data_IF_100214766006
#
_entry.id   IF_100214766006
#
_cell.length_a   1.000
_cell.length_b   1.000
_cell.length_c   1.000
_cell.angle_alpha   90.00
_cell.angle_beta   90.00
_cell.angle_gamma   90.00
#
_symmetry.space_group_name_H-M   'P 1'
#
loop_
_entity.id
_entity.type
_entity.pdbx_description
1 polymer ?
#
# COMPACT_ATOMS: atom_id res chain seq x y z
N UNK A 1 -2.70 14.09 -10.43
CA UNK A 1 -1.28 14.29 -10.35
C UNK A 1 -1.04 12.80 -11.41
N UNK A 2 -0.43 13.20 -12.19
CA UNK A 2 0.17 11.49 -13.15
C UNK A 2 1.46 10.68 -12.39
N UNK A 3 1.05 9.60 -12.11
CA UNK A 3 1.87 9.04 -11.46
C UNK A 3 3.25 8.45 -12.10
N UNK A 4 2.80 8.28 -13.74
CA UNK A 4 3.89 8.34 -14.87
C UNK A 4 5.11 9.39 -14.50
N UNK A 5 4.51 10.42 -14.75
CA UNK A 5 5.31 11.84 -14.90
C UNK A 5 6.47 11.53 -13.08
N UNK A 6 5.87 11.41 -12.50
CA UNK A 6 6.42 11.01 -10.85
C UNK A 6 7.81 9.83 -10.95
N UNK A 7 7.31 8.55 -11.52
CA UNK A 7 7.85 7.66 -12.21
C UNK A 7 9.29 7.91 -12.90
N UNK A 8 9.09 9.26 -13.89
CA UNK A 8 9.79 9.29 -14.93
C UNK A 8 11.10 10.50 -14.21
N UNK A 9 10.53 11.22 -13.15
CA UNK A 9 11.23 11.72 -12.44
C UNK A 9 12.43 11.35 -11.09
N UNK A 10 11.55 10.21 -10.99
CA UNK A 10 12.36 9.40 -9.89
C UNK A 10 13.31 8.48 -10.98
N UNK A 11 13.22 7.83 -11.72
CA UNK A 11 14.08 7.66 -12.42
C UNK A 11 15.04 8.03 -12.96
N UNK A 12 15.24 9.39 -13.83
CA UNK A 12 15.95 10.39 -13.87
C UNK A 12 17.34 10.62 -12.40
N UNK A 13 16.36 11.00 -11.18
CA UNK A 13 17.16 11.09 -10.16
C UNK A 13 18.15 10.06 -9.32
N UNK A 14 17.55 8.95 -9.73
CA UNK A 14 18.50 7.95 -9.40
C UNK A 14 19.15 7.78 -9.92
N UNK A 15 19.74 7.90 -11.89
CA UNK A 15 20.35 8.10 -12.82
C UNK A 15 21.68 9.45 -12.77
N UNK A 16 21.20 10.24 -11.95
CA UNK A 16 21.76 11.28 -11.38
C UNK A 16 22.52 11.27 -10.52
N UNK A 17 22.33 10.29 -9.33
CA UNK A 17 22.99 10.11 -8.31
C UNK A 17 23.45 9.20 -8.13
N UNK A 18 23.16 8.18 -9.45
CA UNK A 18 24.09 6.65 -9.85
C UNK A 18 25.63 7.06 -10.39
N UNK A 19 25.09 8.26 -11.20
CA UNK A 19 26.00 8.46 -12.29
C UNK A 19 25.86 7.34 -13.55
N UNK A 20 24.91 7.25 -13.89
CA UNK A 20 24.73 5.67 -14.30
C UNK A 20 24.42 6.16 -16.17
N UNK A 21 24.78 5.13 -17.05
CA UNK A 21 24.25 4.92 -18.37
C UNK A 21 22.93 5.33 -18.64
N UNK A 22 22.59 6.21 -19.77
CA UNK A 22 21.75 6.32 -20.44
C UNK A 22 20.65 5.28 -20.58
N UNK A 23 21.30 4.17 -21.28
CA UNK A 23 20.38 2.81 -21.15
C UNK A 23 19.78 1.53 -20.16
N UNK A 24 20.81 2.32 -18.80
CA UNK A 24 21.00 1.53 -17.72
C UNK A 24 19.35 1.50 -17.63
N UNK A 25 19.19 -0.21 -16.95
CA UNK A 25 17.85 -0.52 -16.26
C UNK A 25 17.95 0.40 -14.82
N UNK A 26 16.94 1.36 -14.82
CA UNK A 26 16.46 2.07 -12.95
C UNK A 26 16.26 1.36 -11.94
N UNK A 27 15.55 -0.13 -12.23
CA UNK A 27 14.93 -1.26 -11.40
C UNK A 27 16.30 -1.46 -10.18
N UNK A 28 17.35 -2.16 -10.76
CA UNK A 28 18.52 -2.63 -9.78
C UNK A 28 19.14 -1.59 -8.92
N UNK A 29 19.24 -0.17 -10.35
CA UNK A 29 19.33 1.22 -9.15
C UNK A 29 18.95 1.86 -7.94
N UNK A 30 17.43 1.58 -8.28
CA UNK A 30 16.56 1.59 -7.01
C UNK A 30 16.68 0.60 -6.02
N UNK A 31 16.82 -0.33 -6.36
CA UNK A 31 17.54 -1.49 -5.45
C UNK A 31 18.94 -1.22 -4.59
N UNK A 32 19.56 -0.87 -5.35
CA UNK A 32 20.97 -0.82 -4.53
C UNK A 32 20.96 0.90 -3.54
N UNK A 33 20.42 2.15 -3.90
CA UNK A 33 19.74 2.93 -3.24
C UNK A 33 18.73 2.78 -2.25
N UNK A 34 18.02 1.43 -1.96
CA UNK A 34 17.18 1.18 -1.04
C UNK A 34 15.80 2.22 -1.22
N UNK A 35 15.24 2.61 -2.85
CA UNK A 35 14.31 3.76 -2.77
C UNK A 35 13.22 2.64 -3.67
N UNK A 36 12.17 2.69 -3.20
CA UNK A 36 11.21 2.16 -3.29
C UNK A 36 10.30 2.89 -4.71
N UNK A 37 9.56 1.88 -5.44
CA UNK A 37 9.42 3.11 -6.84
C UNK A 37 7.50 3.93 -5.96
N UNK A 38 7.32 4.45 -6.90
CA UNK A 38 6.10 5.51 -6.76
C UNK A 38 5.23 4.42 -6.21
N UNK A 39 4.71 3.03 -7.34
CA UNK A 39 3.89 2.87 -6.69
C UNK A 39 3.84 2.19 -5.00
N UNK A 40 4.97 1.56 -4.90
CA UNK A 40 5.60 1.10 -3.34
C UNK A 40 5.20 2.02 -2.12
N UNK A 41 5.70 3.47 -2.73
CA UNK A 41 5.48 4.39 -1.52
C UNK A 41 3.87 4.93 -1.58
N UNK A 42 3.11 4.58 -2.81
CA UNK A 42 1.87 5.48 -2.37
C UNK A 42 1.54 4.17 -1.38
N UNK A 43 1.70 2.67 -1.76
CA UNK A 43 1.01 1.74 -0.87
C UNK A 43 1.82 1.60 0.89
N UNK A 44 2.74 2.13 0.91
CA UNK A 44 3.20 2.00 2.29
C UNK A 44 2.71 3.53 2.99
N UNK A 45 2.76 4.38 2.42
CA UNK A 45 2.17 5.55 3.32
C UNK A 45 0.65 5.10 3.31
N UNK A 46 -0.36 4.53 2.73
CA UNK A 46 -1.71 4.37 3.04
C UNK A 46 -1.51 2.96 3.85
N UNK A 47 -0.65 1.95 3.66
CA UNK A 47 -0.10 0.92 5.12
C UNK A 47 -0.07 1.62 6.88
N UNK A 48 0.57 2.97 6.28
CA UNK A 48 1.24 3.36 7.52
C UNK A 48 0.39 4.36 8.08
N UNK A 49 -0.67 5.02 7.34
CA UNK A 49 -1.65 5.58 7.78
C UNK A 49 -2.75 5.00 8.53
N UNK A 50 -3.33 3.74 7.68
CA UNK A 50 -4.21 2.75 8.32
C UNK A 50 -3.83 2.48 9.38
N UNK A 51 -2.59 1.73 9.96
CA UNK A 51 -1.87 1.06 11.09
C UNK A 51 -2.65 2.47 12.19
N UNK A 52 -1.80 3.35 12.09
CA UNK A 52 -1.76 4.42 12.79
C UNK A 52 -3.41 5.00 13.21
N UNK A 53 -3.73 5.23 12.40
CA UNK A 53 -5.48 5.32 12.50
C UNK A 53 -6.41 4.41 13.32
N UNK A 54 -5.66 3.00 13.26
CA UNK A 54 -6.29 1.78 13.70
C UNK A 54 -5.76 1.97 15.40
N UNK A 55 -4.52 1.98 15.85
CA UNK A 55 -3.35 2.30 16.97
C UNK A 55 -3.75 3.54 17.94
N UNK A 56 -5.08 4.00 17.31
CA UNK A 56 -5.70 4.89 18.15
C UNK A 56 -4.64 6.38 18.36
N UNK A 57 -3.62 6.43 17.80
CA UNK A 57 -2.56 7.68 18.05
C UNK A 57 -3.27 8.74 17.78
N UNK A 58 -4.42 8.81 16.20
CA UNK A 58 -4.95 9.69 15.24
C UNK A 58 -6.20 10.58 15.62
N UNK A 59 -6.20 11.12 14.67
CA UNK A 59 -7.76 11.92 15.17
C UNK A 59 -9.31 11.10 14.89
N UNK A 60 -9.97 11.46 15.84
CA UNK A 60 -10.93 10.63 16.02
C UNK A 60 -12.14 10.10 14.61
N UNK A 61 -11.58 11.40 13.72
CA UNK A 61 -12.44 11.13 12.18
C UNK A 61 -11.86 10.19 11.34
N UNK A 62 -10.88 10.00 11.49
CA UNK A 62 -10.01 8.78 10.91
C UNK A 62 -10.30 7.17 11.16
N UNK A 63 -10.46 6.95 12.40
CA UNK A 63 -10.99 5.80 13.77
C UNK A 63 -12.17 5.77 12.71
N UNK A 64 -13.34 6.41 13.04
CA UNK A 64 -14.75 6.58 12.88
C UNK A 64 -15.21 5.65 11.23
N UNK A 65 -13.84 6.10 10.28
CA UNK A 65 -14.12 5.58 9.06
C UNK A 65 -13.71 4.17 9.02
N UNK A 66 -12.39 3.86 9.54
CA UNK A 66 -11.73 2.33 9.66
C UNK A 66 -12.57 1.80 10.59
N UNK A 67 -13.65 0.81 10.09
CA UNK A 67 -14.07 -0.19 10.79
C UNK A 67 -13.03 -1.44 10.70
N UNK A 68 -12.51 -2.07 11.34
CA UNK A 68 -11.69 -3.41 11.18
C UNK A 68 -13.05 -4.71 10.96
N UNK A 69 -12.90 -5.34 10.06
CA UNK A 69 -13.90 -6.52 9.42
C UNK A 69 -13.68 -7.98 10.17
N UNK A 70 -14.66 -7.50 11.60
CA UNK A 70 -14.90 -8.61 12.54
C UNK A 70 -15.58 -9.99 11.93
N UNK A 71 -14.69 -11.20 11.96
CA UNK A 71 -15.53 -12.37 11.00
C UNK A 71 -16.03 -12.85 12.55
N UNK A 72 -17.65 -13.49 12.12
CA UNK A 72 -17.82 -14.01 13.10
C UNK A 72 -17.43 -15.55 13.57
N UNK A 73 -16.33 -16.03 12.21
CA UNK A 73 -15.76 -17.05 12.85
C UNK A 73 -14.13 -16.96 12.48
N UNK A 74 -13.53 -17.85 12.98
CA UNK A 74 -11.78 -17.95 13.23
C UNK A 74 -11.70 -18.57 11.80
N UNK A 75 -10.87 -17.45 10.86
CA UNK A 75 -10.67 -18.00 9.30
C UNK A 75 -9.33 -17.88 9.64
N UNK A 76 -8.48 -18.55 8.35
CA UNK A 76 -7.16 -18.06 8.08
C UNK A 76 -6.34 -16.89 7.64
N UNK A 77 -7.86 -16.01 7.28
CA UNK A 77 -7.45 -14.51 6.99
C UNK A 77 -7.66 -13.37 8.18
N UNK A 78 -7.90 -14.42 9.56
CA UNK A 78 -8.51 -13.31 10.63
C UNK A 78 -6.48 -12.67 10.84
N UNK A 79 -5.64 -13.81 10.93
CA UNK A 79 -4.58 -13.05 11.17
C UNK A 79 -3.86 -12.51 10.20
N UNK A 80 -4.50 -11.70 9.06
CA UNK A 80 -4.16 -10.55 8.37
C UNK A 80 -4.65 -9.17 8.91
N UNK A 81 -5.96 -9.19 9.79
CA UNK A 81 -6.49 -7.84 10.00
C UNK A 81 -7.17 -6.99 9.28
N UNK A 82 -8.32 -7.93 8.53
CA UNK A 82 -8.68 -6.88 7.46
C UNK A 82 -9.34 -5.66 7.31
N UNK A 83 -9.27 -4.74 6.53
CA UNK A 83 -10.40 -3.22 7.19
C UNK A 83 -11.80 -4.08 6.40
N UNK A 84 -12.52 -3.30 7.00
CA UNK A 84 -14.15 -3.56 5.57
C UNK A 84 -13.93 -2.29 5.04
N UNK A 85 -14.15 -2.96 3.86
CA UNK A 85 -14.45 -2.08 2.76
C UNK A 85 -15.81 -1.85 2.36
N UNK A 86 -16.62 -0.85 2.55
CA UNK A 86 -18.11 -0.77 2.34
C UNK A 86 -18.13 -0.56 0.67
N UNK A 87 -19.32 -1.42 -0.21
CA UNK A 87 -20.32 -1.40 -1.11
C UNK A 87 -20.77 0.09 -1.55
N UNK A 88 -19.81 0.56 -2.26
CA UNK A 88 -20.47 2.18 -2.74
C UNK A 88 -20.90 1.83 -3.93
N UNK A 89 -22.00 2.54 -4.33
CA UNK A 89 -22.86 2.75 -5.30
C UNK A 89 -22.42 4.10 -6.15
N UNK A 90 -21.06 3.93 -6.61
CA UNK A 90 -21.85 5.34 -7.81
C UNK A 90 -21.51 5.28 -9.11
N UNK A 91 -22.13 6.72 -9.67
CA UNK A 91 -22.43 6.20 -11.44
C UNK A 91 -21.32 6.02 -12.17
N UNK A 92 -19.96 6.29 -11.55
CA UNK A 92 -18.68 6.62 -12.24
C UNK A 92 -18.10 4.54 -12.55
N UNK A 93 -18.29 4.60 -13.62
CA UNK A 93 -17.39 3.55 -14.30
C UNK A 93 -16.96 2.08 -13.45
N UNK A 94 -17.66 0.78 -14.04
CA UNK A 94 -17.91 -0.61 -13.03
C UNK A 94 -16.38 -0.73 -12.93
N UNK A 95 -15.07 -0.16 -13.00
CA UNK A 95 -13.89 -0.56 -12.41
C UNK A 95 -13.33 -0.88 -11.50
N UNK A 96 -13.81 -0.17 -10.57
CA UNK A 96 -13.69 -0.92 -8.95
C UNK A 96 -14.88 -1.69 -8.55
N UNK A 97 -15.73 -2.46 -9.29
CA UNK A 97 -16.64 -3.32 -8.72
C UNK A 97 -16.45 -4.58 -9.56
N UNK A 98 -15.05 -4.53 -10.36
CA UNK A 98 -16.04 -5.71 -11.65
C UNK A 98 -14.02 -6.64 -10.75
N UNK A 99 -13.07 -6.11 -9.61
CA UNK A 99 -12.75 -7.10 -9.38
C UNK A 99 -13.44 -8.23 -8.65
N UNK A 100 -12.97 -9.58 -9.40
CA UNK A 100 -14.19 -10.94 -8.95
C UNK A 100 -13.98 -10.99 -7.77
N UNK A 101 -14.46 -11.72 -7.01
CA UNK A 101 -14.75 -12.04 -5.12
C UNK A 101 -13.42 -12.05 -4.88
N UNK A 102 -13.00 -11.55 -4.74
CA UNK A 102 -11.51 -11.35 -3.89
C UNK A 102 -12.04 -10.64 -2.41
N UNK A 103 -11.99 -11.05 -1.45
CA UNK A 103 -11.51 -11.14 -0.03
C UNK A 103 -10.31 -10.50 0.12
N UNK A 104 -9.67 -9.34 -1.08
CA UNK A 104 -8.24 -9.06 -0.56
C UNK A 104 -8.48 -7.91 -0.11
N UNK A 105 -9.49 -7.91 1.43
CA UNK A 105 -8.64 -6.73 2.17
C UNK A 105 -7.42 -6.35 2.25
N UNK A 106 -6.63 -4.67 1.96
CA UNK A 106 -5.70 -4.19 2.44
C UNK A 106 -5.30 -5.41 3.25
N UNK A 107 -3.79 -6.40 2.68
CA UNK A 107 -3.66 -7.63 3.55
C UNK A 107 -2.18 -6.68 4.55
N UNK A 108 -2.47 -6.54 5.46
CA UNK A 108 -1.67 -6.12 6.47
C UNK A 108 -1.33 -7.04 7.02
N UNK A 109 0.08 -7.45 6.01
CA UNK A 109 1.09 -8.22 6.61
C UNK A 109 1.47 -8.30 7.76
N UNK A 110 1.89 -9.03 8.78
CA UNK A 110 2.82 -8.62 9.98
C UNK A 110 3.61 -8.55 9.59
N UNK A 111 4.63 -7.85 9.15
CA UNK A 111 5.88 -7.58 9.14
C UNK A 111 6.42 -7.16 10.77
N UNK A 112 5.89 -8.09 11.63
CA UNK A 112 7.02 -8.36 13.26
C UNK A 112 6.64 -9.17 13.37
N UNK A 113 7.13 -10.70 13.20
CA UNK A 113 7.20 -11.51 14.12
C UNK A 113 8.42 -12.32 13.65
N UNK A 114 9.37 -11.75 13.52
CA UNK A 114 10.68 -12.90 13.31
C UNK A 114 11.99 -12.62 14.73
N UNK A 115 11.36 -13.89 15.10
CA UNK A 115 11.88 -14.70 16.32
C UNK A 115 13.73 -14.37 16.07
N UNK A 116 14.27 -13.49 16.65
CA UNK A 116 15.97 -13.44 17.04
C UNK A 116 16.13 -14.20 17.80
N UNK A 117 16.65 -14.83 17.94
CA UNK A 117 17.96 -15.57 18.54
C UNK A 117 18.62 -14.96 19.13
#
# INVERSE_FOLDING_TARGET
>A
MDIAKLQRIQNCLVRVVTSSPPFYRSVPLLKSLHWFTVHYRIIFKICTIAYQALSSTQSAYLNSMLTPARNSRQLRSTSSNPLYIPRVKTKAGPELSRLPHQRCGIRFLPMLNQKVI
#
